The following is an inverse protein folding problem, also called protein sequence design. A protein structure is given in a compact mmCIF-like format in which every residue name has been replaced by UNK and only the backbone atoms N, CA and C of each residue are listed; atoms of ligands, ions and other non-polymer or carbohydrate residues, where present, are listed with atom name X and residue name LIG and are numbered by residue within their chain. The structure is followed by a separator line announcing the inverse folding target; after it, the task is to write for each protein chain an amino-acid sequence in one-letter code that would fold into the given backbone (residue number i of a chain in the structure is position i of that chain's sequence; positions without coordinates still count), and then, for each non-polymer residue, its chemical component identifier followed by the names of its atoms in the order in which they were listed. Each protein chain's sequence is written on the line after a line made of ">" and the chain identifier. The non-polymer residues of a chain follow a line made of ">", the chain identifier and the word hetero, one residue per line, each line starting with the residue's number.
data_IF_294245744626
#
_entry.id   IF_294245744626
#
_cell.length_a   1.000
_cell.length_b   1.000
_cell.length_c   1.000
_cell.angle_alpha   90.00
_cell.angle_beta   90.00
_cell.angle_gamma   90.00
#
_symmetry.space_group_name_H-M   'P 1'
#
loop_
_entity.id
_entity.type
_entity.pdbx_description
1 polymer ?
#
# COMPACT_ATOMS: atom_id res chain seq x y z
N UNK A 1 16.85 2.48 13.08
CA UNK A 1 17.37 1.82 12.29
C UNK A 1 18.74 1.93 11.93
N UNK A 2 19.39 3.33 11.85
CA UNK A 2 20.82 3.35 10.99
C UNK A 2 21.34 3.04 12.67
N UNK A 3 21.26 3.78 13.26
CA UNK A 3 22.07 3.62 14.85
C UNK A 3 21.89 1.90 15.55
N UNK A 4 20.33 1.32 15.42
CA UNK A 4 20.82 -0.28 16.07
C UNK A 4 21.39 -0.83 14.62
N UNK A 5 21.79 -0.69 13.08
CA UNK A 5 22.27 -1.42 12.31
C UNK A 5 23.81 -1.01 12.94
N UNK A 6 24.77 0.36 13.11
CA UNK A 6 25.80 0.56 13.60
C UNK A 6 26.16 0.05 14.68
N UNK A 7 25.12 -0.52 15.57
CA UNK A 7 25.70 -0.87 16.88
C UNK A 7 25.54 -2.82 17.00
N UNK A 8 25.00 -3.02 16.13
CA UNK A 8 24.55 -4.51 15.18
C UNK A 8 26.18 -4.73 14.61
N UNK A 9 26.64 -3.72 14.01
CA UNK A 9 27.86 -3.61 12.97
C UNK A 9 29.39 -3.86 13.76
N UNK A 10 29.44 -2.69 14.85
CA UNK A 10 30.36 -2.95 15.45
C UNK A 10 30.38 -4.15 16.27
N UNK A 11 29.30 -4.92 16.89
CA UNK A 11 29.23 -6.03 17.44
C UNK A 11 29.51 -7.23 16.43
N UNK A 12 29.01 -6.97 15.41
CA UNK A 12 29.66 -8.39 14.37
C UNK A 12 30.86 -7.73 13.96
N UNK A 13 31.89 -7.05 14.48
CA UNK A 13 33.41 -6.62 13.87
C UNK A 13 34.28 -7.55 15.18
N UNK A 14 33.80 -7.01 16.32
CA UNK A 14 34.10 -7.40 17.88
C UNK A 14 34.36 -8.89 18.00
N UNK A 15 32.96 -9.62 17.49
CA UNK A 15 33.04 -10.51 17.27
C UNK A 15 33.81 -11.73 16.15
N UNK A 16 34.47 -11.41 15.52
CA UNK A 16 34.92 -11.62 14.05
C UNK A 16 34.20 -12.05 12.80
N UNK A 17 33.05 -11.85 13.44
CA UNK A 17 31.84 -12.58 12.29
C UNK A 17 32.09 -11.66 10.81
N UNK A 18 32.39 -10.29 10.60
CA UNK A 18 33.22 -9.80 9.88
C UNK A 18 34.63 -8.97 9.74
N UNK A 19 35.26 -9.74 8.71
CA UNK A 19 36.69 -9.00 8.48
C UNK A 19 36.82 -7.76 7.96
N UNK A 20 38.09 -7.14 8.86
CA UNK A 20 38.26 -5.67 8.74
C UNK A 20 38.59 -5.12 7.22
N UNK A 21 38.89 -5.94 6.44
CA UNK A 21 38.41 -5.69 4.69
C UNK A 21 37.09 -5.34 4.46
N UNK A 22 36.27 -5.85 5.28
CA UNK A 22 34.94 -5.80 4.26
C UNK A 22 34.27 -4.85 4.99
N UNK A 23 34.69 -4.25 6.14
CA UNK A 23 34.13 -2.53 6.66
C UNK A 23 33.85 -1.62 5.77
N UNK A 24 35.02 -1.86 4.51
CA UNK A 24 34.85 -0.79 3.40
C UNK A 24 33.59 -1.09 2.68
N UNK A 25 32.94 -2.27 2.95
CA UNK A 25 31.80 -2.26 1.92
C UNK A 25 30.29 -1.66 2.51
N UNK A 26 30.44 -1.18 3.33
CA UNK A 26 29.63 -0.42 4.12
C UNK A 26 29.65 1.37 4.58
N UNK A 27 28.82 2.08 4.07
CA UNK A 27 29.04 3.63 4.37
C UNK A 27 28.71 3.86 5.69
N UNK A 28 29.50 4.82 6.30
CA UNK A 28 29.45 5.14 7.50
C UNK A 28 28.10 6.28 7.07
N UNK A 29 27.88 6.44 8.37
CA UNK A 29 26.70 7.77 8.64
C UNK A 29 26.62 8.82 8.15
N UNK A 30 28.16 9.48 7.61
CA UNK A 30 28.52 10.44 7.46
C UNK A 30 28.65 10.75 5.75
N UNK A 31 29.26 9.47 5.10
CA UNK A 31 29.34 9.43 3.92
C UNK A 31 27.81 8.96 3.22
N UNK A 32 27.00 8.50 3.74
CA UNK A 32 25.62 8.22 3.38
C UNK A 32 25.17 9.58 3.56
N UNK A 33 24.75 10.24 4.11
CA UNK A 33 24.19 11.75 4.55
C UNK A 33 24.81 12.60 3.08
N UNK A 34 26.21 12.30 3.21
CA UNK A 34 26.92 13.34 1.95
C UNK A 34 26.41 12.55 0.62
N UNK A 35 26.23 11.23 0.32
CA UNK A 35 25.94 10.77 -1.12
C UNK A 35 24.59 11.21 -1.05
N UNK A 36 23.53 11.47 0.13
CA UNK A 36 21.88 11.54 -0.38
C UNK A 36 21.51 13.33 -0.66
N UNK A 37 22.98 13.93 0.41
CA UNK A 37 22.46 15.44 -0.21
C UNK A 37 23.08 15.84 -1.42
N UNK A 38 23.74 15.04 -2.20
CA UNK A 38 24.51 14.88 -3.30
C UNK A 38 23.91 14.47 -4.99
N UNK A 39 22.41 14.08 -3.79
CA UNK A 39 21.55 13.88 -5.31
C UNK A 39 20.18 14.31 -5.09
N UNK A 40 19.08 14.70 -5.86
CA UNK A 40 18.12 14.92 -5.91
C UNK A 40 17.24 14.15 -5.06
N UNK A 41 16.71 14.80 -3.77
CA UNK A 41 16.06 13.68 -2.61
C UNK A 41 15.04 14.64 -2.57
N UNK A 42 13.21 13.82 -2.23
CA UNK A 42 12.05 13.57 -1.89
C UNK A 42 12.25 13.21 0.02
N UNK A 43 12.25 14.15 0.66
CA UNK A 43 11.45 13.32 1.80
C UNK A 43 10.46 13.50 2.06
N UNK A 44 9.30 12.44 2.60
CA UNK A 44 8.25 12.05 3.15
C UNK A 44 7.81 11.77 4.60
N UNK A 45 7.36 13.08 5.23
CA UNK A 45 6.61 12.71 6.78
C UNK A 45 5.55 12.60 6.88
N UNK A 46 5.50 12.33 7.86
CA UNK A 46 4.03 12.07 8.12
C UNK A 46 3.69 13.17 9.42
N UNK A 47 4.81 13.45 10.22
CA UNK A 47 4.89 15.12 10.97
C UNK A 47 5.30 15.94 10.29
N UNK A 48 5.39 16.78 10.87
CA UNK A 48 6.33 17.97 10.21
C UNK A 48 7.58 17.94 11.10
N UNK A 49 8.17 16.92 10.98
CA UNK A 49 9.95 17.25 11.75
C UNK A 49 11.15 17.40 11.07
N UNK A 50 11.43 18.75 12.12
CA UNK A 50 12.87 19.26 11.65
C UNK A 50 13.84 18.43 11.45
N UNK A 51 14.52 17.42 10.34
CA UNK A 51 14.69 16.60 9.98
C UNK A 51 16.38 17.14 10.26
N UNK A 52 17.10 16.36 11.21
CA UNK A 52 18.79 17.27 11.32
C UNK A 52 19.50 16.48 9.95
N UNK A 53 19.06 15.81 9.81
CA UNK A 53 19.72 14.63 8.61
C UNK A 53 20.10 15.41 7.23
N UNK A 54 19.10 16.04 6.77
CA UNK A 54 18.48 16.46 5.44
C UNK A 54 18.09 17.77 5.57
N UNK A 55 18.41 19.33 4.75
CA UNK A 55 17.90 20.55 4.65
C UNK A 55 17.34 20.65 3.31
N UNK A 56 16.05 20.56 3.22
CA UNK A 56 14.86 20.58 2.15
C UNK A 56 15.40 22.09 1.82
N UNK A 57 14.94 22.24 0.67
CA UNK A 57 15.26 23.24 0.31
C UNK A 57 14.29 24.57 0.01
N UNK A 58 12.87 23.27 0.12
CA UNK A 58 11.31 23.67 0.00
C UNK A 58 10.59 22.63 0.54
N UNK A 59 9.52 22.88 1.52
CA UNK A 59 8.81 22.21 1.81
C UNK A 59 7.47 22.29 1.53
N UNK A 60 6.71 21.35 1.45
CA UNK A 60 5.29 21.69 1.31
C UNK A 60 4.33 20.53 2.26
N UNK A 61 3.17 21.12 2.62
CA UNK A 61 2.52 20.50 3.67
C UNK A 61 0.81 20.12 3.28
N UNK A 62 0.47 18.87 2.86
CA UNK A 62 -0.58 18.47 2.70
C UNK A 62 -1.34 18.11 3.76
N UNK A 63 -2.43 18.20 3.76
CA UNK A 63 -3.69 17.75 4.90
C UNK A 63 -3.93 16.48 4.45
N UNK A 64 -3.82 15.55 4.25
CA UNK A 64 -4.37 14.23 3.85
C UNK A 64 -4.49 13.20 4.64
N UNK A 65 -5.78 12.40 4.50
CA UNK A 65 -6.84 11.37 5.23
C UNK A 65 -7.05 10.42 4.45
N UNK A 66 -7.03 9.05 5.38
CA UNK A 66 -7.12 7.67 4.83
C UNK A 66 -8.98 7.60 4.98
N UNK A 67 -9.50 6.86 3.70
CA UNK A 67 -11.17 7.50 3.57
C UNK A 67 -11.59 5.43 4.70
N UNK A 68 -12.57 6.17 4.92
CA UNK A 68 -13.11 4.35 6.07
C UNK A 68 -13.31 3.54 4.64
N UNK A 69 -13.14 2.21 5.12
CA UNK A 69 -13.72 1.41 4.02
C UNK A 69 -15.16 0.97 4.08
N UNK A 70 -15.93 0.80 3.17
CA UNK A 70 -17.50 0.73 2.99
C UNK A 70 -17.66 -0.93 3.47
N UNK A 71 -16.86 -1.96 3.05
CA UNK A 71 -16.77 -3.48 3.00
C UNK A 71 -18.33 -3.80 2.03
N UNK A 72 -18.45 -3.41 1.10
CA UNK A 72 -19.91 -3.68 -0.05
C UNK A 72 -20.86 -3.02 0.33
N UNK A 73 -21.00 -2.13 1.37
CA UNK A 73 -22.01 -1.36 1.68
C UNK A 73 -22.14 -0.25 0.96
N UNK A 74 -22.85 -0.88 -0.33
CA UNK A 74 -23.18 0.44 -1.36
C UNK A 74 -24.27 1.73 -0.51
N UNK A 75 -25.23 1.57 0.16
CA UNK A 75 -25.54 2.52 0.45
C UNK A 75 -24.38 3.73 1.36
N UNK A 76 -23.66 3.26 2.23
CA UNK A 76 -22.52 4.14 2.97
C UNK A 76 -21.78 4.94 1.27
N UNK A 77 -21.30 4.03 0.50
CA UNK A 77 -20.79 4.80 -0.36
C UNK A 77 -21.62 6.10 -1.18
N UNK A 78 -23.07 5.61 -1.42
CA UNK A 78 -23.50 6.75 -2.23
C UNK A 78 -23.85 7.69 -1.18
N UNK A 79 -24.05 7.54 0.00
CA UNK A 79 -24.27 9.17 1.23
C UNK A 79 -23.02 9.69 0.90
N UNK A 80 -21.66 9.05 0.92
CA UNK A 80 -20.90 9.85 1.32
C UNK A 80 -20.48 10.77 -0.14
N UNK A 81 -20.99 9.59 -1.14
CA UNK A 81 -20.31 10.23 -2.39
C UNK A 81 -21.33 12.16 -2.54
N UNK A 82 -22.56 11.56 -2.28
CA UNK A 82 -23.26 12.90 -2.41
C UNK A 82 -22.89 13.59 -1.67
N UNK A 83 -22.03 13.58 0.24
CA UNK A 83 -21.98 14.42 0.69
C UNK A 83 -21.12 15.54 0.27
N UNK A 84 -20.17 14.30 -0.60
CA UNK A 84 -18.23 15.26 -1.44
C UNK A 84 -18.91 16.17 -2.04
N UNK A 85 -20.37 15.44 -3.35
CA UNK A 85 -20.47 16.21 -4.16
C UNK A 85 -21.39 17.62 -3.83
N UNK A 86 -21.63 17.93 -2.98
CA UNK A 86 -22.48 18.88 -2.56
C UNK A 86 -21.20 19.65 -2.00
N UNK A 87 -20.34 19.03 -1.38
CA UNK A 87 -19.08 19.78 -1.08
C UNK A 87 -18.04 20.83 -1.78
N UNK A 88 -18.36 20.03 -3.43
CA UNK A 88 -17.51 20.32 -4.48
C UNK A 88 -16.16 19.53 -4.35
N UNK A 89 -16.42 18.67 -3.97
CA UNK A 89 -15.17 17.77 -4.22
C UNK A 89 -15.13 17.23 -5.61
N UNK A 90 -13.51 16.94 -6.34
CA UNK A 90 -13.52 15.92 -7.62
C UNK A 90 -13.40 14.84 -6.82
N UNK A 91 -14.17 13.80 -7.11
CA UNK A 91 -14.38 12.29 -6.51
C UNK A 91 -14.16 11.76 -7.73
N UNK A 92 -13.19 10.72 -7.55
CA UNK A 92 -12.62 9.73 -8.40
C UNK A 92 -12.52 8.43 -7.82
N UNK A 93 -13.45 7.16 -8.37
CA UNK A 93 -13.48 6.44 -8.48
C UNK A 93 -12.68 5.25 -8.91
N UNK A 94 -11.89 4.25 -8.54
CA UNK A 94 -11.07 3.58 -9.00
C UNK A 94 -11.68 2.15 -9.49
N UNK A 95 -11.70 1.51 -10.29
CA UNK A 95 -12.66 0.19 -10.27
C UNK A 95 -11.35 -0.74 -10.80
N UNK A 96 -11.49 -1.80 -10.50
CA UNK A 96 -10.49 -2.90 -10.51
C UNK A 96 -10.55 -3.92 -11.99
N UNK A 97 -12.04 -3.52 -12.59
CA UNK A 97 -12.53 -3.72 -14.18
C UNK A 97 -13.57 -2.70 -14.51
N UNK A 98 -13.26 -2.46 -15.57
CA UNK A 98 -13.92 -1.54 -16.54
C UNK A 98 -15.80 -1.86 -16.65
N UNK A 99 -15.92 -3.23 -16.33
CA UNK A 99 -17.41 -3.33 -16.02
C UNK A 99 -18.03 -3.55 -15.44
N UNK A 100 -17.03 -3.20 -14.16
CA UNK A 100 -17.72 -2.94 -12.41
C UNK A 100 -17.56 -1.91 -12.18
N UNK A 101 -16.69 -0.57 -12.76
CA UNK A 101 -17.14 0.70 -12.95
C UNK A 101 -18.06 1.14 -13.45
N UNK A 102 -18.42 0.67 -15.11
CA UNK A 102 -19.72 1.33 -15.46
C UNK A 102 -21.06 0.58 -14.80
N UNK A 103 -21.20 -0.58 -14.39
CA UNK A 103 -22.07 -1.06 -13.23
C UNK A 103 -22.40 0.36 -12.19
N UNK A 104 -21.36 0.19 -11.42
CA UNK A 104 -21.63 1.26 -10.25
C UNK A 104 -21.73 2.56 -10.78
N UNK A 105 -21.69 3.16 -11.82
CA UNK A 105 -22.10 4.42 -12.26
C UNK A 105 -23.81 4.16 -12.88
N UNK A 106 -23.83 3.26 -13.50
CA UNK A 106 -25.40 3.28 -13.29
C UNK A 106 -26.22 3.17 -12.19
N UNK A 107 -25.64 2.25 -10.73
CA UNK A 107 -26.50 2.33 -9.65
C UNK A 107 -26.45 3.67 -9.11
N UNK A 108 -25.13 4.22 -9.22
CA UNK A 108 -25.89 6.09 -8.67
C UNK A 108 -26.29 7.08 -9.78
N UNK A 109 -26.49 6.48 -10.85
CA UNK A 109 -27.34 7.16 -11.55
C UNK A 109 -28.97 6.82 -11.49
N UNK A 110 -29.11 5.76 -10.99
CA UNK A 110 -30.60 5.10 -10.18
C UNK A 110 -30.98 5.61 -8.86
N UNK A 111 -29.75 6.44 -8.59
CA UNK A 111 -29.98 7.33 -7.18
C UNK A 111 -29.95 8.68 -7.63
N UNK A 112 -30.12 8.99 -8.32
CA UNK A 112 -30.35 10.63 -8.93
C UNK A 112 -28.92 11.41 -8.92
N UNK A 113 -27.54 10.41 -8.48
CA UNK A 113 -26.24 10.79 -8.81
C UNK A 113 -25.36 10.79 -10.14
N UNK A 114 -25.39 12.08 -11.00
CA UNK A 114 -24.21 11.80 -11.96
C UNK A 114 -23.11 11.48 -11.84
N UNK A 115 -22.69 10.45 -12.55
CA UNK A 115 -21.07 10.10 -12.66
C UNK A 115 -21.10 9.58 -14.00
N UNK A 116 -19.44 9.42 -14.35
CA UNK A 116 -19.67 9.30 -15.48
C UNK A 116 -18.51 8.05 -15.49
N UNK A 117 -17.54 7.00 -16.44
CA UNK A 117 -16.43 6.26 -16.80
C UNK A 117 -15.85 6.96 -17.67
N UNK A 118 -14.52 6.94 -17.61
CA UNK A 118 -13.19 7.34 -18.75
C UNK A 118 -12.18 6.68 -18.42
N UNK A 119 -12.01 6.33 -19.66
CA UNK A 119 -10.55 5.78 -19.15
C UNK A 119 -9.35 6.62 -18.94
N UNK A 120 -9.40 7.98 -19.24
CA UNK A 120 -8.62 8.56 -19.57
C UNK A 120 -9.25 9.78 -18.68
N UNK A 121 -8.43 10.53 -17.50
CA UNK A 121 -8.77 11.72 -17.03
C UNK A 121 -7.92 12.65 -16.91
N UNK A 122 -8.14 13.85 -18.28
CA UNK A 122 -7.09 14.89 -18.56
C UNK A 122 -8.03 15.95 -17.10
N UNK A 123 -8.78 16.43 -16.84
CA UNK A 123 -9.69 16.98 -16.07
C UNK A 123 -10.81 16.81 -15.33
N UNK A 124 -11.09 17.40 -13.99
CA UNK A 124 -12.65 17.06 -13.43
C UNK A 124 -12.95 18.15 -12.78
N UNK A 125 -14.01 18.16 -12.37
CA UNK A 125 -14.50 19.59 -12.63
C UNK A 125 -15.14 19.51 -10.75
N UNK A 126 -15.09 20.37 -10.31
CA UNK A 126 -15.49 20.51 -8.56
C UNK A 126 -17.77 19.99 -8.63
N UNK A 127 -17.37 19.16 -7.85
CA UNK A 127 -18.55 18.29 -7.78
C UNK A 127 -18.59 17.41 -8.62
N UNK A 128 -17.95 16.84 -9.47
CA UNK A 128 -18.02 15.70 -10.25
C UNK A 128 -17.22 14.37 -9.82
N UNK A 129 -18.33 13.38 -9.97
CA UNK A 129 -17.73 12.04 -9.60
C UNK A 129 -17.58 11.11 -10.96
N UNK A 130 -16.07 11.00 -11.47
CA UNK A 130 -15.73 9.70 -11.90
C UNK A 130 -15.44 8.78 -11.92
N UNK A 131 -15.73 7.20 -12.87
CA UNK A 131 -14.88 6.20 -12.62
C UNK A 131 -13.90 6.15 -13.46
N UNK A 132 -12.62 5.49 -13.17
CA UNK A 132 -11.79 4.88 -13.97
C UNK A 132 -11.50 3.45 -13.62
N UNK A 133 -10.21 2.75 -14.73
CA UNK A 133 -9.72 2.07 -14.31
C UNK A 133 -8.67 1.97 -13.77
N UNK A 134 -8.13 1.41 -11.92
CA UNK A 134 -7.37 1.75 -11.01
C UNK A 134 -7.07 0.51 -9.95
N UNK A 135 -6.30 0.52 -9.39
CA UNK A 135 -5.97 0.18 -8.28
C UNK A 135 -5.10 1.04 -7.01
N UNK A 136 -5.41 1.08 -5.93
CA UNK A 136 -4.90 1.38 -4.95
C UNK A 136 -5.09 0.73 -3.81
N UNK A 137 -4.19 0.52 -3.00
CA UNK A 137 -4.05 -0.06 -1.82
C UNK A 137 -5.51 0.10 -0.92
N UNK A 138 -5.00 1.58 -0.98
CA UNK A 138 -6.39 1.93 -0.24
C UNK A 138 -6.59 3.42 -0.55
N UNK A 139 -8.06 4.37 -0.43
CA UNK A 139 -7.83 5.38 -1.51
C UNK A 139 -7.70 6.81 -0.02
N UNK A 140 -7.77 8.06 -0.72
CA UNK A 140 -7.39 9.22 0.06
C UNK A 140 -8.30 10.30 -0.41
N UNK A 141 -7.93 11.51 0.79
CA UNK A 141 -8.80 12.47 0.40
C UNK A 141 -7.63 13.25 0.83
N UNK A 142 -7.77 14.50 -0.05
CA UNK A 142 -6.75 16.19 -0.07
C UNK A 142 -8.24 17.38 0.40
N UNK A 143 -8.41 17.49 1.28
CA UNK A 143 -9.76 18.45 1.59
C UNK A 143 -9.05 19.51 1.01
N UNK A 144 -7.63 20.40 1.58
CA UNK A 144 -7.46 21.45 0.10
C UNK A 144 -8.01 21.08 -0.75
N UNK A 145 -7.70 20.62 -1.19
CA UNK A 145 -7.68 20.35 -2.96
C UNK A 145 -9.59 19.80 -3.25
N UNK A 146 -10.22 19.70 -2.38
CA UNK A 146 -11.38 18.73 -2.56
C UNK A 146 -11.34 17.80 -3.33
N UNK A 147 -10.28 16.82 -3.38
CA UNK A 147 -9.94 15.81 -3.61
C UNK A 147 -10.06 14.97 -2.86
N UNK A 148 -11.12 13.60 -3.81
CA UNK A 148 -11.15 12.48 -3.38
C UNK A 148 -11.05 11.17 -4.06
N UNK A 149 -10.12 10.10 -3.70
CA UNK A 149 -9.71 9.15 -4.25
C UNK A 149 -10.34 7.78 -3.59
N UNK A 150 -11.62 7.02 -4.38
CA UNK A 150 -11.93 6.16 -3.92
C UNK A 150 -11.10 4.94 -4.54
N UNK A 151 -10.34 3.67 -3.66
CA UNK A 151 -10.28 2.47 -4.24
C UNK A 151 -11.21 1.36 -4.27
N UNK A 152 -11.29 0.48 -5.06
CA UNK A 152 -11.72 -1.00 -5.20
C UNK A 152 -11.74 -1.44 -3.93
N UNK A 153 -11.04 -1.72 -3.42
CA UNK A 153 -10.66 -2.00 -1.97
C UNK A 153 -11.52 -1.67 -1.04
N UNK A 154 -11.69 -0.08 -0.88
CA UNK A 154 -12.63 0.41 0.00
C UNK A 154 -13.72 0.68 -0.08
N UNK A 155 -14.48 0.00 -1.59
CA UNK A 155 -15.61 0.16 -1.97
C UNK A 155 -16.08 -1.51 -1.63
N UNK A 156 -15.63 -2.50 -1.77
CA UNK A 156 -15.94 -3.41 -1.82
C UNK A 156 -15.09 -4.40 -0.80
N UNK A 157 -14.44 -3.95 0.10
CA UNK A 157 -13.24 -4.87 0.75
C UNK A 157 -11.82 -5.52 0.44
N UNK A 158 -11.04 -5.82 0.74
CA UNK A 158 -10.57 -7.08 0.67
C UNK A 158 -10.95 -8.37 0.27
N UNK A 159 -11.46 -8.49 -1.33
CA UNK A 159 -11.46 -9.90 -1.71
C UNK A 159 -10.39 -11.14 -0.85
N UNK A 160 -11.35 -11.56 0.15
CA UNK A 160 -10.45 -12.58 0.92
C UNK A 160 -10.07 -13.44 -0.05
N UNK A 161 -8.83 -13.64 -0.49
CA UNK A 161 -8.48 -14.82 -1.53
C UNK A 161 -8.20 -15.89 -0.73
N UNK A 162 -9.49 -16.94 -0.86
CA UNK A 162 -9.31 -17.95 -0.96
C UNK A 162 -8.19 -18.35 -1.73
N UNK A 163 -7.40 -19.05 -0.65
CA UNK A 163 -5.90 -19.57 -1.15
C UNK A 163 -6.54 -20.66 -1.52
N UNK A 164 -6.86 -21.35 -2.58
CA UNK A 164 -7.38 -22.23 -3.01
C UNK A 164 -5.83 -23.27 -2.78
N UNK A 165 -6.26 -24.11 -1.89
CA UNK A 165 -4.99 -25.10 -1.81
C UNK A 165 -5.43 -25.42 -2.93
N UNK A 166 -4.63 -25.41 -3.26
CA UNK A 166 -4.11 -26.42 -4.82
C UNK A 166 -3.81 -27.62 -4.02
N UNK A 167 -4.34 -28.30 -3.29
CA UNK A 167 -4.06 -30.02 -3.51
C UNK A 167 -3.20 -30.24 -4.44
N UNK A 168 -1.98 -29.65 -4.43
CA UNK A 168 -1.06 -30.79 -5.01
C UNK A 168 -1.67 -31.86 -4.81
N UNK A 169 -2.12 -32.72 -5.63
CA UNK A 169 -1.55 -34.32 -4.89
C UNK A 169 -0.87 -34.25 -5.33
N UNK A 170 0.28 -34.33 -4.86
CA UNK A 170 1.62 -35.21 -4.38
C UNK A 170 0.92 -36.50 -4.21
N UNK A 171 0.77 -37.92 -5.18
CA UNK A 171 0.59 -38.95 -4.98
C UNK A 171 1.88 -39.39 -4.33
N UNK A 172 2.36 -39.54 -3.23
CA UNK A 172 3.73 -40.21 -3.09
C UNK A 172 4.18 -40.10 -1.63
N UNK A 173 3.85 -38.51 -0.92
CA UNK A 173 4.19 -38.36 0.01
C UNK A 173 3.18 -38.69 1.22
N UNK A 174 3.23 -39.64 1.98
CA UNK A 174 2.09 -40.15 3.22
C UNK A 174 2.87 -39.16 4.23
N UNK A 175 1.69 -38.62 5.21
CA UNK A 175 1.90 -38.45 6.50
C UNK A 175 2.21 -39.28 7.64
N UNK A 176 3.68 -38.78 8.08
CA UNK A 176 3.66 -40.16 9.09
C UNK A 176 2.42 -39.58 10.53
N UNK A 177 1.73 -40.67 10.74
CA UNK A 177 0.88 -41.08 11.36
C UNK A 177 1.59 -41.14 12.86
N UNK A 178 2.93 -41.63 12.98
CA UNK A 178 3.49 -42.57 14.49
C UNK A 178 4.90 -42.60 13.91
N UNK A 179 5.64 -42.24 15.04
CA UNK A 179 6.99 -42.15 15.19
C UNK A 179 7.11 -43.13 15.09
N UNK A 180 6.69 -44.75 14.94
CA UNK A 180 7.48 -45.62 14.60
C UNK A 180 6.98 -46.55 13.51
N UNK A 181 6.32 -44.97 12.55
CA UNK A 181 7.30 -45.59 10.97
C UNK A 181 8.42 -45.33 10.38
N UNK A 182 8.86 -44.27 11.12
CA UNK A 182 10.37 -44.07 11.06
C UNK A 182 11.63 -45.05 11.34
N UNK A 183 12.44 -45.21 10.38
CA UNK A 183 13.09 -45.73 10.49
C UNK A 183 14.93 -45.15 9.78
N UNK A 184 15.78 -45.99 10.71
CA UNK A 184 17.20 -45.36 10.72
C UNK A 184 17.52 -45.15 9.22
N UNK A 185 17.57 -43.74 9.00
CA UNK A 185 17.79 -43.49 7.30
C UNK A 185 17.16 -42.77 6.80
N UNK A 186 15.61 -42.64 7.35
CA UNK A 186 14.99 -41.82 6.50
C UNK A 186 14.89 -40.00 7.09
N UNK A 187 14.83 -39.41 5.77
CA UNK A 187 14.96 -37.98 5.72
C UNK A 187 13.09 -37.34 5.64
N UNK A 188 13.10 -36.43 7.27
CA UNK A 188 11.96 -35.89 7.25
C UNK A 188 12.35 -34.36 7.75
N UNK A 189 11.04 -33.73 7.18
CA UNK A 189 11.13 -32.14 7.00
C UNK A 189 9.71 -31.59 8.03
N UNK A 190 10.58 -30.95 9.18
CA UNK A 190 9.81 -30.20 9.71
C UNK A 190 8.92 -29.02 9.40
N UNK A 191 7.84 -29.16 9.82
CA UNK A 191 7.15 -27.89 9.49
C UNK A 191 6.78 -27.06 10.57
N UNK A 192 7.54 -25.82 10.65
CA UNK A 192 7.64 -24.71 11.32
C UNK A 192 6.20 -23.99 11.55
#
# INVERSE_FOLDING_TARGET
>A
CYFEFSENYEAFLQRGGILPSQSKLLLNKDDLIEKLESQKSITLDVFAVNSKILNPIERYSFNASTLNSYQGQLDLLIEDIKEKKSKGYKTIILSGTRTRGERLVNTLRDREIESSYREDIKSIEFGEVVFTFGNLLKGFEYPDLKLCVISDKDVFGEAKRKISKKASSRKGIGKIKSFAELKLGDYVVHAN
#
